data_IF_604760974768
#
_entry.id   IF_604760974768
#
_cell.length_a   1.000
_cell.length_b   1.000
_cell.length_c   1.000
_cell.angle_alpha   90.00
_cell.angle_beta   90.00
_cell.angle_gamma   90.00
#
_symmetry.space_group_name_H-M   'P 1'
#
loop_
_entity.id
_entity.type
_entity.pdbx_description
1 polymer ?
#
# COMPACT_ATOMS: atom_id res chain seq x y z
N UNK A 1 24.43 -36.35 2.48
CA UNK A 1 23.23 -36.36 2.62
C UNK A 1 23.25 -34.45 1.92
N UNK A 2 22.38 -34.57 0.87
CA UNK A 2 22.14 -33.45 0.18
C UNK A 2 21.14 -32.63 0.67
N UNK A 3 21.48 -30.96 0.92
CA UNK A 3 20.42 -30.56 1.53
C UNK A 3 19.22 -29.82 0.49
N UNK A 4 18.34 -30.18 0.76
CA UNK A 4 17.39 -29.72 -0.13
C UNK A 4 17.57 -28.32 -0.39
N UNK A 5 17.42 -27.77 -1.53
CA UNK A 5 17.19 -26.28 -2.18
C UNK A 5 15.87 -25.53 -0.98
N UNK A 6 16.07 -24.49 -0.36
CA UNK A 6 15.46 -24.10 0.66
C UNK A 6 14.35 -23.47 -0.38
N UNK A 7 13.32 -24.05 -0.95
CA UNK A 7 12.13 -23.35 -1.95
C UNK A 7 11.60 -21.68 -1.50
N UNK A 8 11.64 -20.70 -1.43
CA UNK A 8 11.42 -19.45 -1.43
C UNK A 8 9.61 -19.58 -0.86
N UNK A 9 9.60 -19.16 -0.28
CA UNK A 9 7.69 -19.28 0.17
C UNK A 9 6.99 -18.45 -0.54
N UNK A 10 5.75 -19.16 -0.65
CA UNK A 10 5.07 -18.24 -1.56
C UNK A 10 5.08 -17.04 -1.24
N UNK A 11 4.60 -15.89 -1.24
CA UNK A 11 4.11 -14.39 -1.31
C UNK A 11 2.78 -13.91 -0.89
N UNK A 12 2.24 -13.36 -0.06
CA UNK A 12 0.99 -12.77 -0.51
C UNK A 12 1.38 -11.07 0.11
N UNK A 13 1.22 -10.41 -1.26
CA UNK A 13 1.69 -8.98 -0.83
C UNK A 13 0.08 -7.91 -0.74
N UNK A 14 -0.19 -7.43 0.43
CA UNK A 14 -1.25 -6.29 0.58
C UNK A 14 -0.57 -4.97 0.89
N UNK A 15 -0.45 -3.91 -0.26
CA UNK A 15 -0.80 -2.87 0.14
C UNK A 15 -1.66 -1.90 0.40
N UNK A 16 -1.90 -1.15 1.54
CA UNK A 16 -2.85 0.03 2.14
C UNK A 16 -2.84 0.95 1.58
N UNK A 17 -3.48 1.75 0.82
CA UNK A 17 -3.15 3.20 0.66
C UNK A 17 -4.49 3.75 1.53
N UNK A 18 -4.61 4.77 2.02
CA UNK A 18 -4.87 5.90 2.70
C UNK A 18 -5.20 6.89 2.92
N UNK A 19 -6.09 7.21 2.99
CA UNK A 19 -5.93 8.98 2.82
C UNK A 19 -5.70 9.69 4.55
N UNK A 20 -5.05 10.81 4.91
CA UNK A 20 -4.70 11.08 5.95
C UNK A 20 -5.44 11.78 6.73
N UNK A 21 -6.81 11.66 6.42
CA UNK A 21 -7.77 13.11 6.66
C UNK A 21 -7.74 12.88 8.59
N UNK A 22 -8.46 13.62 9.22
CA UNK A 22 -9.32 13.53 10.46
C UNK A 22 -10.53 12.91 10.51
N UNK A 23 -11.64 13.50 9.00
CA UNK A 23 -12.54 12.13 9.20
C UNK A 23 -12.22 10.92 8.88
N UNK A 24 -10.99 10.50 8.32
CA UNK A 24 -10.95 8.90 8.37
C UNK A 24 -10.24 8.48 9.46
N UNK A 25 -9.66 9.45 10.02
CA UNK A 25 -8.94 9.00 11.56
C UNK A 25 -10.31 8.69 12.91
N UNK A 26 -11.14 9.93 12.74
CA UNK A 26 -12.54 9.43 13.46
C UNK A 26 -13.01 7.92 13.50
N UNK A 27 -13.11 7.57 12.09
CA UNK A 27 -13.44 6.29 11.79
C UNK A 27 -12.34 4.87 11.75
N UNK A 28 -11.58 5.26 12.29
CA UNK A 28 -10.35 4.43 12.11
C UNK A 28 -10.31 3.14 12.71
N UNK A 29 -10.52 3.42 14.23
CA UNK A 29 -11.09 2.09 15.18
C UNK A 29 -12.19 0.81 14.30
N UNK A 30 -13.20 1.83 13.95
CA UNK A 30 -13.83 0.57 13.01
C UNK A 30 -13.49 0.57 12.12
N UNK A 31 -13.26 1.21 11.19
CA UNK A 31 -11.96 0.82 9.87
C UNK A 31 -11.48 -0.81 10.20
N UNK A 32 -10.56 -0.48 10.85
CA UNK A 32 -9.41 -2.07 10.91
C UNK A 32 -9.94 -2.60 11.95
N UNK A 33 -11.27 -2.77 12.51
CA UNK A 33 -12.20 -3.81 13.15
C UNK A 33 -13.69 -4.65 11.98
N UNK A 34 -13.49 -3.81 11.50
CA UNK A 34 -14.91 -4.39 10.47
C UNK A 34 -14.73 -4.38 9.79
N UNK A 35 -13.03 -4.04 8.85
CA UNK A 35 -12.84 -4.16 7.45
C UNK A 35 -11.46 -4.54 7.45
N UNK A 36 -10.78 -4.05 7.60
CA UNK A 36 -9.25 -4.76 7.58
C UNK A 36 -8.79 -5.83 7.86
N UNK A 37 -9.14 -6.11 9.42
CA UNK A 37 -8.72 -6.91 10.09
C UNK A 37 -9.76 -7.94 9.75
N UNK A 38 -11.02 -8.34 9.06
CA UNK A 38 -11.52 -9.31 8.53
C UNK A 38 -11.10 -9.77 7.53
N UNK A 39 -10.63 -9.23 6.44
CA UNK A 39 -10.30 -8.72 4.91
C UNK A 39 -9.08 -9.61 5.35
N UNK A 40 -7.75 -9.23 6.25
CA UNK A 40 -6.57 -9.92 5.95
C UNK A 40 -6.67 -10.71 6.74
N UNK A 41 -7.32 -11.55 7.64
CA UNK A 41 -7.45 -12.76 8.29
C UNK A 41 -8.45 -13.93 7.09
N UNK A 42 -8.78 -12.88 6.57
CA UNK A 42 -9.77 -14.51 5.16
C UNK A 42 -8.79 -13.93 3.83
N UNK A 43 -8.04 -13.37 3.74
CA UNK A 43 -6.66 -13.66 2.91
C UNK A 43 -5.72 -14.60 3.51
N UNK A 44 -5.30 -14.42 4.30
CA UNK A 44 -4.53 -15.53 5.14
C UNK A 44 -5.16 -16.96 5.23
N UNK A 45 -6.52 -16.71 5.59
CA UNK A 45 -7.11 -18.51 5.15
C UNK A 45 -6.79 -19.03 4.21
N UNK A 46 -6.96 -18.46 3.34
CA UNK A 46 -6.91 -18.33 1.92
C UNK A 46 -5.73 -18.70 1.14
N UNK A 47 -4.62 -17.98 1.78
CA UNK A 47 -3.38 -18.50 1.74
C UNK A 47 -2.31 -18.82 2.91
N UNK A 48 -2.76 -19.89 3.36
CA UNK A 48 -2.46 -20.16 4.85
C UNK A 48 -1.17 -20.69 4.98
N UNK A 49 -0.48 -21.47 3.22
CA UNK A 49 1.36 -21.69 3.63
C UNK A 49 2.09 -20.65 3.02
N UNK A 50 1.81 -19.61 2.44
CA UNK A 50 1.78 -17.71 1.99
C UNK A 50 2.64 -17.33 2.90
N UNK A 51 3.79 -16.38 3.23
CA UNK A 51 4.14 -15.42 3.78
C UNK A 51 3.38 -14.23 3.50
N UNK A 52 2.88 -13.53 4.49
CA UNK A 52 2.23 -12.37 4.37
C UNK A 52 3.25 -11.50 4.58
N UNK A 53 2.66 -9.74 3.67
CA UNK A 53 3.82 -8.81 3.77
C UNK A 53 2.66 -7.89 4.01
N UNK A 54 2.47 -6.72 4.60
CA UNK A 54 1.65 -5.02 4.65
C UNK A 54 2.15 -4.35 4.05
N UNK A 55 2.38 -3.35 3.07
CA UNK A 55 2.76 -2.16 3.17
C UNK A 55 1.94 -1.16 3.18
N UNK A 56 2.43 0.17 3.61
CA UNK A 56 1.24 1.37 3.99
C UNK A 56 1.82 2.07 3.44
N UNK A 57 0.78 3.00 2.66
CA UNK A 57 1.14 4.31 1.83
C UNK A 57 0.05 5.41 2.52
N UNK A 58 0.48 6.50 3.30
CA UNK A 58 -0.50 7.54 3.49
C UNK A 58 -0.67 9.08 2.81
N UNK A 59 -1.21 9.62 2.13
CA UNK A 59 -1.62 10.23 1.31
C UNK A 59 -2.54 11.71 2.01
N UNK A 60 -2.27 13.13 1.92
CA UNK A 60 -2.82 14.13 2.46
C UNK A 60 -3.24 14.96 1.05
N UNK A 61 -3.83 16.60 1.22
CA UNK A 61 -3.89 17.29 -0.21
C UNK A 61 -2.28 17.61 -0.49
N UNK A 62 -2.32 18.23 -2.17
CA UNK A 62 -1.54 18.81 -2.93
C UNK A 62 -0.49 19.31 -2.21
N UNK A 63 -0.67 20.48 -1.65
CA UNK A 63 -0.24 21.46 -0.59
C UNK A 63 0.44 21.18 0.68
N UNK A 64 0.60 19.46 1.00
CA UNK A 64 1.09 19.06 2.13
C UNK A 64 2.61 18.89 1.93
N UNK A 65 3.03 19.33 2.67
CA UNK A 65 4.58 19.62 3.00
C UNK A 65 5.69 18.31 3.88
N UNK A 66 6.40 18.07 3.60
CA UNK A 66 7.65 18.29 2.67
C UNK A 66 7.01 17.97 1.28
N UNK A 67 5.79 16.76 1.27
CA UNK A 67 5.63 15.93 0.13
C UNK A 67 3.69 15.49 0.27
N UNK A 68 2.79 15.21 -0.62
CA UNK A 68 1.39 14.68 -0.14
C UNK A 68 1.78 13.41 0.31
N UNK A 69 2.50 12.83 -0.08
CA UNK A 69 2.99 11.33 0.47
C UNK A 69 3.37 11.52 1.52
N UNK A 70 2.27 11.53 3.20
CA UNK A 70 2.64 11.43 4.38
C UNK A 70 3.29 9.94 4.93
N UNK A 71 3.57 9.33 4.61
CA UNK A 71 4.04 7.82 5.24
C UNK A 71 4.21 7.12 3.78
N UNK A 72 4.83 6.26 3.83
CA UNK A 72 5.47 5.20 2.85
C UNK A 72 6.21 4.04 3.60
N UNK A 73 5.52 3.06 3.84
CA UNK A 73 6.48 2.13 4.24
C UNK A 73 6.67 0.64 3.68
N UNK A 74 7.64 0.04 3.10
CA UNK A 74 7.78 -1.07 2.43
C UNK A 74 7.01 -2.17 3.07
N UNK A 75 7.15 -3.56 2.41
CA UNK A 75 6.61 -4.51 2.43
C UNK A 75 7.15 -5.60 4.04
N UNK A 76 6.38 -5.14 5.12
CA UNK A 76 6.96 -5.89 6.67
C UNK A 76 6.18 -7.06 6.63
N UNK A 77 6.08 -7.53 8.07
CA UNK A 77 5.56 -8.14 8.61
C UNK A 77 4.37 -8.02 9.30
N UNK A 78 3.26 -8.33 9.47
CA UNK A 78 1.73 -8.19 9.41
C UNK A 78 1.26 -7.58 10.31
N UNK A 79 2.47 -8.51 11.39
CA UNK A 79 1.65 -8.79 12.79
C UNK A 79 2.31 -7.27 13.62
N UNK A 80 3.36 -6.64 13.34
CA UNK A 80 4.27 -5.88 13.60
C UNK A 80 3.50 -4.81 13.02
N UNK A 81 3.15 -4.64 11.83
CA UNK A 81 2.36 -3.43 10.92
C UNK A 81 1.16 -3.23 11.76
N UNK A 82 0.36 -4.37 12.29
CA UNK A 82 -1.28 -4.03 12.82
C UNK A 82 -1.35 -4.12 14.09
N UNK A 83 0.21 -4.35 15.00
CA UNK A 83 0.26 -3.65 16.15
C UNK A 83 0.43 -2.28 16.27
N UNK A 84 1.26 -1.98 15.44
CA UNK A 84 1.47 -0.35 15.57
C UNK A 84 0.49 0.73 15.37
N UNK A 85 -0.19 0.47 14.16
CA UNK A 85 -1.42 0.95 13.40
C UNK A 85 -2.65 1.04 14.47
N UNK A 86 -2.52 -0.11 15.21
CA UNK A 86 -3.70 -0.28 16.64
C UNK A 86 -3.16 0.62 17.66
N UNK A 87 -1.69 0.56 17.95
CA UNK A 87 -0.68 1.63 18.79
C UNK A 87 -1.32 3.26 18.89
N UNK A 88 -0.96 3.35 17.60
CA UNK A 88 -0.79 4.76 17.18
C UNK A 88 -0.89 5.34 16.00
N UNK A 89 -2.32 5.04 14.73
CA UNK A 89 -2.11 5.16 13.87
C UNK A 89 -1.48 6.72 13.52
N UNK A 90 -1.53 7.45 13.83
CA UNK A 90 -0.46 8.70 13.37
C UNK A 90 0.56 8.85 13.35
N UNK A 91 1.41 7.61 13.56
CA UNK A 91 2.84 7.22 12.94
C UNK A 91 2.92 6.28 11.24
N UNK A 92 1.69 6.45 10.96
CA UNK A 92 1.22 5.83 9.71
C UNK A 92 0.83 7.10 9.02
N UNK A 93 0.37 8.72 9.38
CA UNK A 93 -0.08 9.74 8.96
C UNK A 93 -1.33 9.97 8.86
N UNK A 94 -2.27 8.95 9.22
CA UNK A 94 -3.18 9.33 9.72
C UNK A 94 -4.18 10.03 10.56
N UNK A 95 -4.87 11.43 10.14
CA UNK A 95 -5.40 12.02 11.14
C UNK A 95 -4.06 13.11 11.26
N UNK A 96 -3.50 13.22 10.00
CA UNK A 96 -2.25 14.36 9.87
C UNK A 96 -2.40 15.79 9.24
N UNK A 97 -3.60 15.25 8.52
CA UNK A 97 -4.27 15.91 7.43
C UNK A 97 -5.82 16.65 7.66
N UNK A 98 -6.46 17.85 7.14
CA UNK A 98 -7.79 17.82 6.99
C UNK A 98 -7.81 17.34 5.43
N UNK A 99 -9.55 17.07 5.30
CA UNK A 99 -10.05 16.84 4.09
C UNK A 99 -9.99 16.95 2.71
N UNK A 100 -8.48 18.01 2.45
CA UNK A 100 -8.50 18.67 1.11
C UNK A 100 -9.53 19.88 0.79
N UNK A 101 -10.24 19.88 1.56
CA UNK A 101 -11.35 21.13 1.19
C UNK A 101 -12.05 20.97 -0.04
N UNK A 102 -12.01 22.34 -0.84
CA UNK A 102 -12.46 22.06 -2.13
C UNK A 102 -11.43 21.44 -3.30
N UNK A 103 -9.93 21.29 -2.86
CA UNK A 103 -9.19 21.27 -3.86
C UNK A 103 -8.90 19.24 -3.91
N UNK A 104 -9.70 18.31 -2.72
CA UNK A 104 -10.09 17.13 -2.61
C UNK A 104 -8.41 16.75 -2.12
N UNK A 105 -7.91 15.22 -2.06
CA UNK A 105 -6.73 15.11 -1.76
C UNK A 105 -5.89 14.58 -3.15
N UNK A 106 -4.39 14.16 -2.90
CA UNK A 106 -3.90 13.62 -3.55
C UNK A 106 -3.98 11.87 -3.82
N UNK A 107 -4.99 11.55 -4.32
CA UNK A 107 -5.21 10.20 -4.34
C UNK A 107 -4.10 9.22 -4.83
N UNK A 108 -3.98 9.89 -6.57
CA UNK A 108 -3.30 9.43 -6.99
C UNK A 108 -1.58 9.22 -6.84
N UNK A 109 -1.06 10.39 -6.23
CA UNK A 109 0.11 9.58 -5.57
C UNK A 109 0.16 8.56 -4.70
N UNK A 110 -0.91 8.78 -3.89
CA UNK A 110 -1.29 7.32 -2.76
C UNK A 110 -0.70 6.32 -3.66
N UNK A 111 -1.88 6.11 -4.87
CA UNK A 111 -2.13 4.66 -5.67
C UNK A 111 -0.63 4.62 -6.36
N UNK A 112 0.46 5.27 -7.18
CA UNK A 112 1.18 5.42 -7.69
C UNK A 112 2.57 4.95 -6.62
N UNK A 113 2.38 4.95 -5.62
CA UNK A 113 3.21 4.83 -4.39
C UNK A 113 2.96 3.72 -4.30
N UNK A 114 1.95 3.44 -4.26
CA UNK A 114 1.45 1.99 -3.97
C UNK A 114 2.26 0.78 -4.59
N UNK A 115 1.84 1.07 -6.12
CA UNK A 115 2.22 0.41 -7.05
C UNK A 115 3.96 0.08 -7.27
N UNK A 116 4.69 1.42 -7.01
CA UNK A 116 5.88 1.48 -7.18
C UNK A 116 6.38 0.70 -5.82
N UNK A 117 5.61 0.53 -4.63
CA UNK A 117 6.22 -0.87 -3.82
C UNK A 117 6.22 -1.77 -4.36
N UNK A 118 5.09 -2.19 -5.00
CA UNK A 118 5.31 -3.83 -5.81
C UNK A 118 6.08 -3.98 -6.88
N UNK A 119 6.47 -3.10 -7.53
CA UNK A 119 7.53 -3.52 -8.55
C UNK A 119 8.87 -3.25 -8.06
N UNK A 120 9.24 -2.77 -6.72
CA UNK A 120 10.20 -2.34 -5.94
C UNK A 120 10.18 -4.44 -5.62
N UNK A 121 9.29 -4.94 -4.79
CA UNK A 121 9.04 -5.88 -3.98
C UNK A 121 9.50 -7.11 -5.16
N UNK A 122 9.03 -7.03 -6.66
CA UNK A 122 8.82 -7.82 -7.57
C UNK A 122 10.60 -8.16 -8.26
N UNK A 123 10.68 -6.99 -8.60
CA UNK A 123 12.04 -6.40 -8.67
C UNK A 123 13.66 -7.01 -7.78
N UNK A 124 13.03 -6.87 -6.62
CA UNK A 124 13.96 -7.30 -5.00
C UNK A 124 14.01 -8.78 -5.42
N UNK A 125 12.96 -9.16 -6.10
CA UNK A 125 13.12 -11.25 -6.21
C UNK A 125 13.55 -11.80 -6.91
N UNK A 126 14.08 -11.07 -7.58
CA UNK A 126 15.34 -11.12 -8.34
C UNK A 126 16.63 -11.71 -8.41
N UNK A 127 16.71 -12.51 -7.50
CA UNK A 127 17.99 -13.19 -7.38
C UNK A 127 17.94 -14.14 -8.36
N UNK A 128 19.40 -14.68 -9.20
CA UNK A 128 19.27 -15.11 -10.24
C UNK A 128 19.43 -17.11 -10.38
N UNK A 129 18.60 -17.53 -8.57
CA UNK A 129 17.99 -18.52 -8.85
C UNK A 129 16.24 -18.47 -9.16
N UNK A 130 16.15 -18.46 -10.14
CA UNK A 130 14.77 -19.02 -10.84
C UNK A 130 13.94 -19.55 -9.33
N UNK A 131 13.45 -19.58 -8.54
CA UNK A 131 12.91 -20.14 -7.41
C UNK A 131 11.25 -19.28 -7.86
N UNK A 132 10.40 -20.72 -8.30
CA UNK A 132 8.66 -20.19 -8.78
C UNK A 132 8.13 -19.69 -7.64
N UNK A 133 8.44 -18.76 -6.82
CA UNK A 133 7.72 -18.07 -6.19
C UNK A 133 6.34 -17.05 -6.48
N UNK A 134 5.48 -17.50 -6.12
CA UNK A 134 4.35 -17.02 -6.56
C UNK A 134 4.06 -15.59 -5.39
N UNK A 135 3.96 -14.40 -6.33
CA UNK A 135 3.44 -13.53 -5.54
C UNK A 135 1.92 -13.13 -5.93
N UNK A 136 1.20 -13.17 -5.14
CA UNK A 136 -0.31 -12.48 -5.08
C UNK A 136 -0.46 -11.06 -4.57
N UNK A 137 -0.98 -10.55 -4.96
CA UNK A 137 -0.79 -9.09 -4.87
C UNK A 137 -2.09 -8.07 -4.48
N UNK A 138 -2.59 -7.28 -3.64
CA UNK A 138 -3.76 -6.67 -3.16
C UNK A 138 -3.54 -5.31 -3.04
N UNK A 139 -4.41 -4.73 -3.67
CA UNK A 139 -4.27 -3.25 -2.68
C UNK A 139 -5.94 -3.14 -2.35
N UNK A 140 -5.38 -2.35 -1.41
CA UNK A 140 -6.57 -1.81 -0.42
C UNK A 140 -6.82 0.01 -0.32
N UNK A 141 -7.97 0.48 -1.04
CA UNK A 141 -7.71 2.14 -0.89
C UNK A 141 -9.08 2.44 -0.10
N UNK A 142 -8.38 3.32 0.85
CA UNK A 142 -9.59 3.35 2.26
C UNK A 142 -9.42 5.06 2.21
N UNK A 143 -10.86 5.62 1.70
CA UNK A 143 -10.79 7.44 1.28
C UNK A 143 -12.05 7.13 2.22
N UNK A 144 -12.27 8.43 2.63
CA UNK A 144 -13.47 9.34 3.00
C UNK A 144 -13.27 10.73 2.56
N UNK A 145 -12.70 10.93 1.17
CA UNK A 145 -13.35 12.24 1.06
C UNK A 145 -12.60 12.17 -0.55
N UNK A 146 -12.86 13.11 -1.26
CA UNK A 146 -12.53 12.79 -2.74
C UNK A 146 -11.08 13.18 -3.40
N UNK A 147 -10.95 12.56 -4.07
CA UNK A 147 -9.63 12.49 -4.35
C UNK A 147 -9.48 13.93 -5.54
N UNK A 148 -8.04 14.86 -5.58
CA UNK A 148 -7.97 16.03 -6.12
C UNK A 148 -8.10 15.74 -7.34
N UNK A 149 -8.11 16.92 -8.48
CA UNK A 149 -8.27 16.56 -10.25
C UNK A 149 -6.67 16.60 -10.97
N UNK A 150 -5.54 15.76 -10.13
CA UNK A 150 -4.13 15.40 -10.52
C UNK A 150 -4.36 14.59 -11.28
N UNK A 151 -3.70 14.97 -12.95
CA UNK A 151 -3.44 14.03 -13.56
C UNK A 151 -2.41 13.53 -14.00
N UNK A 152 -1.22 13.38 -12.87
CA UNK A 152 -0.10 12.64 -13.09
C UNK A 152 0.89 12.89 -11.39
N UNK A 153 1.02 11.56 -11.11
CA UNK A 153 1.76 11.93 -10.18
C UNK A 153 3.51 12.97 -10.04
N UNK A 154 3.80 13.04 -9.04
CA UNK A 154 5.10 14.23 -8.47
C UNK A 154 6.11 13.41 -7.53
N UNK A 155 5.62 12.61 -6.68
CA UNK A 155 6.43 12.20 -5.68
C UNK A 155 6.68 10.78 -6.33
N UNK A 156 7.34 10.07 -7.16
CA UNK A 156 7.22 8.61 -7.33
C UNK A 156 9.41 8.54 -7.36
N UNK A 157 9.89 7.61 -6.70
CA UNK A 157 11.09 7.20 -6.97
C UNK A 157 11.30 6.78 -8.45
N UNK A 158 11.06 6.25 -8.79
CA UNK A 158 10.89 5.64 -10.66
C UNK A 158 9.81 6.57 -11.40
N UNK A 159 11.46 7.22 -11.91
CA UNK A 159 10.62 8.20 -13.20
C UNK A 159 9.66 7.32 -13.97
N UNK A 160 9.17 6.15 -14.69
CA UNK A 160 8.53 5.94 -15.46
C UNK A 160 7.10 5.90 -15.04
N UNK A 161 7.34 5.76 -13.48
CA UNK A 161 6.05 5.79 -13.03
C UNK A 161 4.79 7.59 -12.86
N UNK A 162 6.15 8.36 -13.26
CA UNK A 162 5.34 10.04 -13.09
C UNK A 162 4.76 10.45 -14.44
N UNK A 163 4.19 9.12 -15.75
CA UNK A 163 3.79 9.20 -16.52
C UNK A 163 2.06 8.60 -16.47
N UNK A 164 2.39 7.79 -15.03
CA UNK A 164 1.21 7.21 -14.57
C UNK A 164 0.04 7.87 -14.55
N UNK A 165 -1.41 8.05 -15.41
CA UNK A 165 -2.89 8.96 -15.13
C UNK A 165 -3.40 7.75 -14.43
N UNK A 166 -4.97 8.65 -14.05
CA UNK A 166 -6.41 7.32 -13.64
C UNK A 166 -6.45 6.46 -14.89
N UNK A 167 -6.22 6.89 -15.97
CA UNK A 167 -6.85 6.16 -16.78
C UNK A 167 -5.80 4.44 -16.97
N UNK A 168 -4.37 4.89 -16.76
CA UNK A 168 -3.68 3.81 -17.08
C UNK A 168 -3.35 2.87 -15.94
N UNK A 169 -3.35 3.21 -14.42
CA UNK A 169 -3.47 2.85 -13.11
C UNK A 169 -4.25 1.20 -13.41
N UNK A 170 -5.31 0.95 -14.05
CA UNK A 170 -5.45 -0.45 -14.39
C UNK A 170 -4.69 -1.43 -15.05
N UNK A 171 -4.25 -0.51 -15.82
CA UNK A 171 -2.76 -1.63 -16.68
C UNK A 171 -1.50 -1.39 -15.80
N UNK A 172 -1.50 -0.55 -15.05
CA UNK A 172 -0.01 -0.37 -14.13
C UNK A 172 -0.37 -1.82 -13.26
N UNK A 173 -1.32 -2.04 -12.65
CA UNK A 173 -2.16 -2.98 -11.15
C UNK A 173 -1.62 -4.58 -12.12
N UNK A 174 -2.16 -4.74 -13.65
CA UNK A 174 -2.00 -5.87 -14.25
C UNK A 174 -0.89 -6.47 -14.41
N UNK A 175 0.28 -5.61 -14.60
CA UNK A 175 1.53 -6.01 -14.89
C UNK A 175 2.42 -6.95 -13.87
N UNK A 176 1.33 -7.19 -12.97
CA UNK A 176 1.69 -8.75 -12.60
C UNK A 176 2.63 -8.50 -11.83
N UNK A 177 2.18 -8.59 -10.42
CA UNK A 177 3.06 -8.57 -9.03
C UNK A 177 2.17 -9.67 -8.44
#
# INVERSE_FOLDING_TARGET
>A
MSAAPEQGQDLVAVACVVEGSFVLASEWPRVLTEYITPLLKRLHDLHHNHQFRLAFVTYGAANTRPSPLLEKRFFSDISLVMKELRADPSKFGIGNTSCGGSRGLSALEGLVAAIELFDILGNSSVSPQKDNRSIISHLLHIAASPPDNAQRPQCNTLQYLDSVTWDTIPTELKKGH
#
